data_IF_861848424706
#
_entry.id   IF_861848424706
#
_cell.length_a   1.000
_cell.length_b   1.000
_cell.length_c   1.000
_cell.angle_alpha   90.00
_cell.angle_beta   90.00
_cell.angle_gamma   90.00
#
_symmetry.space_group_name_H-M   'P 1'
#
loop_
_entity.id
_entity.type
_entity.pdbx_description
1 polymer ?
#
# COMPACT_ATOMS: atom_id res chain seq x y z
N UNK A 1 17.32 3.10 62.32
CA UNK A 1 16.29 3.88 61.24
C UNK A 1 16.77 3.61 60.53
N UNK A 2 16.16 2.66 59.36
CA UNK A 2 16.87 2.50 58.03
C UNK A 2 16.19 3.81 56.76
N UNK A 3 16.75 4.04 55.82
CA UNK A 3 16.75 5.06 55.03
C UNK A 3 16.61 4.09 53.72
N UNK A 4 15.19 4.57 53.29
CA UNK A 4 14.50 3.60 52.02
C UNK A 4 15.41 4.99 50.75
N UNK A 5 15.95 4.61 49.88
CA UNK A 5 16.11 5.42 48.57
C UNK A 5 15.23 5.04 47.91
N UNK A 6 14.59 5.81 47.34
CA UNK A 6 13.50 5.68 45.79
C UNK A 6 14.43 5.99 45.00
N UNK A 7 14.60 5.05 44.14
CA UNK A 7 14.92 5.08 42.57
C UNK A 7 13.89 5.43 41.71
N UNK A 8 13.88 6.65 41.08
CA UNK A 8 12.62 6.81 40.08
C UNK A 8 13.32 6.73 38.87
N UNK A 9 13.05 5.54 38.31
CA UNK A 9 13.46 5.52 36.96
C UNK A 9 11.85 6.26 35.73
N UNK A 10 12.73 7.42 35.17
CA UNK A 10 12.29 7.87 33.60
C UNK A 10 12.44 7.28 33.17
N UNK A 11 11.11 6.01 32.45
CA UNK A 11 11.23 5.48 31.11
C UNK A 11 10.47 6.93 30.30
N UNK A 12 11.61 6.88 29.19
CA UNK A 12 11.63 7.52 27.92
C UNK A 12 11.23 6.48 27.00
N UNK A 13 9.84 5.79 26.90
CA UNK A 13 9.65 5.10 26.32
C UNK A 13 9.27 6.21 24.65
N UNK A 14 10.19 6.47 24.01
CA UNK A 14 9.95 7.01 22.46
C UNK A 14 9.25 6.24 21.76
N UNK A 15 7.73 5.62 22.29
CA UNK A 15 7.31 4.90 21.27
C UNK A 15 7.04 5.63 19.88
N UNK A 16 7.81 5.99 19.16
CA UNK A 16 7.42 6.04 17.97
C UNK A 16 6.66 5.53 16.94
N UNK A 17 5.34 5.53 16.99
CA UNK A 17 3.92 5.46 16.67
C UNK A 17 4.67 5.45 14.47
N UNK A 18 5.31 5.50 14.12
CA UNK A 18 5.48 5.36 12.35
C UNK A 18 4.88 3.75 12.48
N UNK A 19 4.77 3.41 11.12
CA UNK A 19 4.65 2.58 10.54
C UNK A 19 2.76 1.61 11.06
N UNK A 20 1.99 2.51 10.63
CA UNK A 20 0.98 1.90 10.19
C UNK A 20 1.18 1.34 8.37
N UNK A 21 1.15 0.08 8.22
CA UNK A 21 0.52 -0.41 6.86
C UNK A 21 -0.63 0.77 6.26
N UNK A 22 0.12 1.09 4.59
CA UNK A 22 -0.66 1.66 3.62
C UNK A 22 -2.44 0.99 3.78
N UNK A 23 -3.37 1.15 4.17
CA UNK A 23 -4.52 0.15 4.77
C UNK A 23 -5.14 -0.51 3.48
N UNK A 24 -4.59 -0.02 2.10
CA UNK A 24 -5.16 -0.30 0.97
C UNK A 24 -4.10 -1.41 0.27
N UNK A 25 -2.98 -1.69 0.81
CA UNK A 25 -2.56 -2.60 0.47
C UNK A 25 -2.25 -4.13 1.60
N UNK A 26 -2.19 -5.24 1.80
CA UNK A 26 -1.91 -6.22 2.62
C UNK A 26 -0.76 -6.01 2.91
N UNK A 27 -0.17 -6.34 4.15
CA UNK A 27 1.00 -6.42 5.25
C UNK A 27 2.39 -6.22 4.30
N UNK A 28 2.72 -7.01 3.49
CA UNK A 28 3.67 -6.55 2.57
C UNK A 28 4.28 -5.41 2.30
N UNK A 29 3.79 -4.36 2.80
CA UNK A 29 4.44 -2.68 2.50
C UNK A 29 4.91 -2.72 3.62
N UNK A 30 6.49 -2.55 3.95
CA UNK A 30 7.04 -1.73 4.76
C UNK A 30 8.82 -1.53 4.32
N UNK A 31 9.27 -0.92 2.99
CA UNK A 31 10.50 -0.71 2.84
C UNK A 31 10.97 0.38 2.34
N UNK A 32 12.02 1.63 2.27
CA UNK A 32 11.80 2.77 1.56
C UNK A 32 12.91 2.05 0.59
N UNK A 33 12.60 1.67 -0.27
CA UNK A 33 13.62 1.78 -1.57
C UNK A 33 12.79 2.02 -2.89
N UNK A 34 12.85 3.70 -2.87
CA UNK A 34 12.00 4.12 -4.75
C UNK A 34 13.27 4.06 -5.20
N UNK A 35 12.76 2.87 -7.02
CA UNK A 35 13.90 2.69 -7.65
C UNK A 35 13.45 3.82 -8.89
N UNK A 36 14.17 4.81 -9.03
CA UNK A 36 14.64 5.85 -10.55
C UNK A 36 13.71 5.42 -11.00
N UNK A 37 12.41 5.64 -11.47
CA UNK A 37 11.65 5.25 -12.93
C UNK A 37 11.81 6.20 -14.09
N UNK A 38 12.32 5.88 -15.15
CA UNK A 38 12.37 6.56 -15.98
C UNK A 38 10.70 7.06 -16.47
N UNK A 39 10.65 8.48 -16.12
CA UNK A 39 9.13 9.06 -16.70
C UNK A 39 8.97 8.80 -18.18
N UNK A 40 7.94 8.58 -18.20
CA UNK A 40 7.65 8.35 -19.54
C UNK A 40 6.94 9.83 -19.83
N UNK A 41 6.95 10.23 -21.11
CA UNK A 41 6.58 11.83 -21.56
C UNK A 41 5.41 12.40 -20.90
N UNK A 42 5.34 13.85 -19.98
CA UNK A 42 4.25 14.55 -19.66
C UNK A 42 3.15 14.52 -20.44
N UNK A 43 1.78 13.86 -20.69
CA UNK A 43 0.81 14.56 -21.55
C UNK A 43 0.31 15.66 -20.14
N UNK A 44 -0.11 16.66 -21.17
CA UNK A 44 -1.12 17.43 -20.69
C UNK A 44 -2.78 16.76 -20.26
N UNK A 45 -2.50 16.77 -18.48
CA UNK A 45 -3.68 16.20 -17.83
C UNK A 45 -4.91 16.83 -17.54
N UNK A 46 -5.69 17.72 -18.08
CA UNK A 46 -6.83 18.71 -18.16
C UNK A 46 -7.91 17.13 -18.36
N UNK A 47 -8.79 16.88 -16.95
CA UNK A 47 -9.88 16.48 -16.31
C UNK A 47 -9.73 15.23 -16.29
N UNK A 48 -8.70 14.87 -15.52
CA UNK A 48 -8.81 13.77 -14.29
C UNK A 48 -9.17 14.11 -13.05
N UNK A 49 -9.77 12.74 -12.58
CA UNK A 49 -9.71 12.95 -11.34
C UNK A 49 -8.86 13.57 -10.01
N UNK A 50 -9.54 13.92 -9.45
CA UNK A 50 -8.79 14.42 -7.84
C UNK A 50 -8.83 13.61 -6.90
N UNK A 51 -7.78 12.58 -6.47
CA UNK A 51 -8.23 11.21 -5.22
C UNK A 51 -7.99 12.24 -4.24
N UNK A 52 -7.08 13.43 -4.26
CA UNK A 52 -6.75 14.46 -2.76
C UNK A 52 -7.99 14.54 -2.24
N UNK A 53 -7.48 14.07 -0.95
CA UNK A 53 -8.32 14.33 0.72
C UNK A 53 -7.85 13.03 1.70
N UNK A 54 -8.58 13.34 2.60
CA UNK A 54 -8.39 12.51 3.64
C UNK A 54 -10.41 11.53 3.80
N UNK A 55 -9.52 10.46 3.61
CA UNK A 55 -10.53 9.27 3.37
C UNK A 55 -10.73 8.38 4.53
N UNK A 56 -12.03 7.97 4.85
CA UNK A 56 -12.50 7.24 6.02
C UNK A 56 -13.76 6.18 5.60
N UNK A 57 -13.83 4.80 5.79
CA UNK A 57 -14.62 4.24 5.28
C UNK A 57 -14.22 2.84 5.56
N UNK A 58 -14.82 1.71 5.16
CA UNK A 58 -15.17 0.20 5.24
C UNK A 58 -14.29 -0.79 4.22
N UNK A 59 -14.81 -2.19 4.20
CA UNK A 59 -14.47 -2.80 3.33
C UNK A 59 -15.16 -3.91 3.23
N UNK A 60 -15.94 -4.39 2.22
CA UNK A 60 -16.95 -5.52 2.46
C UNK A 60 -16.42 -6.94 3.13
N UNK A 61 -15.47 -6.87 3.20
CA UNK A 61 -14.77 -8.32 3.79
C UNK A 61 -14.62 -7.92 5.41
N UNK A 62 -14.42 -6.92 5.96
CA UNK A 62 -14.03 -6.43 6.93
C UNK A 62 -15.01 -4.89 7.48
N UNK A 63 -16.53 -5.38 7.55
CA UNK A 63 -17.47 -4.02 8.01
C UNK A 63 -17.05 -3.46 9.12
N UNK A 64 -16.66 -4.05 9.67
CA UNK A 64 -16.99 -3.39 11.31
C UNK A 64 -15.28 -2.71 11.63
N UNK A 65 -14.15 -2.90 10.35
CA UNK A 65 -13.31 -2.22 10.82
C UNK A 65 -12.81 -1.20 10.02
N UNK A 66 -13.02 0.20 10.25
CA UNK A 66 -12.85 1.48 9.58
C UNK A 66 -11.78 1.68 9.05
N UNK A 67 -10.97 1.28 8.19
CA UNK A 67 -9.70 2.50 8.11
C UNK A 67 -9.83 3.62 7.36
N UNK A 68 -8.65 4.57 7.61
CA UNK A 68 -8.63 6.28 7.32
C UNK A 68 -7.11 6.29 6.68
N UNK A 69 -7.12 7.01 5.69
CA UNK A 69 -5.59 7.21 4.98
C UNK A 69 -6.00 8.58 4.60
N UNK A 70 -4.99 9.47 3.65
CA UNK A 70 -4.47 10.66 3.51
C UNK A 70 -4.12 10.67 2.05
N UNK A 71 -4.66 10.60 1.14
CA UNK A 71 -4.24 11.07 -0.17
C UNK A 71 -3.71 12.38 -0.57
N UNK A 72 -2.49 12.63 -1.10
CA UNK A 72 -1.80 13.87 -2.01
C UNK A 72 -1.60 13.82 -3.22
N UNK A 73 -1.87 14.03 -4.20
CA UNK A 73 -1.97 13.53 -5.83
C UNK A 73 -1.06 14.66 -6.24
N UNK A 74 0.16 14.24 -7.35
CA UNK A 74 0.83 15.39 -7.45
C UNK A 74 0.02 16.51 -8.57
N UNK A 75 0.48 17.48 -8.24
CA UNK A 75 -0.28 18.78 -9.54
C UNK A 75 -0.46 18.41 -10.99
N UNK A 76 1.01 17.93 -11.30
CA UNK A 76 1.06 17.33 -12.44
C UNK A 76 0.34 15.76 -13.00
N UNK A 77 -0.29 15.04 -11.82
CA UNK A 77 -0.89 13.65 -11.83
C UNK A 77 0.14 12.83 -12.15
N UNK A 78 1.11 13.13 -11.81
CA UNK A 78 2.44 11.81 -12.40
C UNK A 78 2.47 10.83 -10.71
N UNK A 79 2.32 11.36 -9.68
CA UNK A 79 2.30 10.89 -8.84
C UNK A 79 1.52 10.60 -7.35
N UNK A 80 0.96 10.09 -6.71
CA UNK A 80 -0.08 9.54 -5.29
C UNK A 80 0.48 9.42 -4.41
N UNK A 81 0.64 10.59 -3.36
CA UNK A 81 0.99 9.99 -2.03
C UNK A 81 -0.02 9.35 -0.82
N UNK A 82 0.24 8.10 -0.50
CA UNK A 82 -0.86 7.74 0.99
C UNK A 82 -0.02 8.04 2.01
N UNK A 83 -0.36 8.08 2.98
CA UNK A 83 -0.07 8.23 3.89
C UNK A 83 1.82 8.16 4.22
N UNK A 84 2.37 9.11 3.74
CA UNK A 84 3.39 9.63 3.53
C UNK A 84 4.38 8.62 2.16
N UNK A 85 3.74 7.34 1.76
CA UNK A 85 3.98 6.69 0.84
C UNK A 85 3.75 6.70 -0.64
N UNK A 86 5.01 7.26 -1.25
CA UNK A 86 4.68 8.14 -2.61
C UNK A 86 4.89 7.07 -3.66
N UNK A 87 3.92 7.01 -4.12
CA UNK A 87 3.70 6.17 -5.72
C UNK A 87 3.78 6.59 -6.76
N UNK A 88 4.93 6.48 -7.98
CA UNK A 88 4.78 7.33 -9.12
C UNK A 88 3.51 6.60 -10.00
N UNK A 89 2.86 6.96 -10.93
CA UNK A 89 1.74 6.81 -12.10
C UNK A 89 2.54 6.76 -13.19
N UNK A 90 2.21 5.57 -14.07
CA UNK A 90 2.99 4.91 -15.64
C UNK A 90 4.44 4.98 -15.26
N UNK A 91 4.53 4.22 -14.05
CA UNK A 91 5.86 3.49 -13.57
C UNK A 91 5.54 2.59 -12.67
N UNK A 92 6.66 1.51 -13.27
CA UNK A 92 6.97 0.61 -12.35
C UNK A 92 7.75 0.87 -11.12
N UNK A 93 7.03 0.54 -9.85
CA UNK A 93 7.65 1.14 -8.75
C UNK A 93 7.90 -0.58 -7.76
N UNK A 94 9.37 -0.66 -7.47
CA UNK A 94 9.49 -2.06 -7.00
C UNK A 94 10.27 -1.80 -5.35
N UNK A 95 9.90 -2.57 -4.64
CA UNK A 95 9.93 -2.38 -3.61
C UNK A 95 10.65 -3.39 -3.06
N UNK A 96 11.15 -3.78 -1.76
CA UNK A 96 12.10 -5.10 -1.45
C UNK A 96 12.78 -5.18 -0.37
N UNK A 97 12.93 -6.27 0.46
CA UNK A 97 13.43 -6.07 1.77
C UNK A 97 14.16 -7.44 2.01
N UNK A 98 15.43 -7.56 2.32
CA UNK A 98 16.38 -8.61 2.22
C UNK A 98 17.17 -8.66 4.31
N UNK A 99 16.61 -9.86 5.21
CA UNK A 99 16.88 -10.31 5.84
C UNK A 99 17.15 -11.34 6.37
N UNK A 100 17.56 -11.68 7.77
CA UNK A 100 18.27 -13.06 7.79
C UNK A 100 17.35 -13.98 7.62
N UNK A 101 17.78 -14.35 6.30
CA UNK A 101 16.52 -15.87 5.26
C UNK A 101 14.98 -15.35 5.31
N UNK A 102 15.15 -14.19 5.06
CA UNK A 102 13.78 -13.81 4.40
C UNK A 102 14.07 -13.14 3.09
N UNK A 103 13.31 -12.94 1.98
CA UNK A 103 12.99 -12.50 1.25
C UNK A 103 11.49 -11.77 0.62
N UNK A 104 11.41 -10.43 0.87
CA UNK A 104 10.40 -9.66 0.08
C UNK A 104 10.17 -8.77 -0.86
N UNK A 105 9.78 -9.08 -1.83
CA UNK A 105 9.20 -8.28 -2.99
C UNK A 105 8.48 -7.97 -3.26
N UNK A 106 7.97 -6.31 -3.66
CA UNK A 106 6.79 -5.73 -4.06
C UNK A 106 6.85 -5.05 -5.28
N UNK A 107 6.16 -5.35 -6.27
CA UNK A 107 6.05 -4.61 -7.53
C UNK A 107 4.54 -4.12 -8.36
N UNK A 108 4.48 -2.67 -8.01
CA UNK A 108 3.65 -2.26 -8.08
C UNK A 108 3.84 -1.73 -9.60
N UNK A 109 2.92 -1.52 -10.30
CA UNK A 109 2.33 -0.70 -11.70
C UNK A 109 1.04 0.12 -11.47
N UNK A 110 0.94 1.33 -11.42
CA UNK A 110 -0.01 2.02 -11.04
C UNK A 110 -0.16 2.81 -12.35
N UNK A 111 -1.67 3.58 -13.19
CA UNK A 111 -1.55 4.46 -14.62
C UNK A 111 -2.82 4.52 -14.53
N UNK A 112 -3.00 5.72 -15.27
CA UNK A 112 -4.37 6.25 -15.50
C UNK A 112 -4.88 5.44 -16.07
N UNK A 113 -6.02 5.59 -16.30
CA UNK A 113 -7.34 4.66 -17.17
C UNK A 113 -7.48 5.75 -18.28
N UNK A 114 -7.74 5.76 -19.38
CA UNK A 114 -7.89 5.87 -20.65
C UNK A 114 -8.65 7.80 -20.87
N UNK A 115 -10.03 7.76 -19.75
CA UNK A 115 -10.31 8.85 -19.49
C UNK A 115 -9.84 9.20 -18.65
N UNK A 116 -9.03 8.77 -17.72
CA UNK A 116 -8.41 9.70 -16.35
C UNK A 116 -9.45 10.05 -15.43
N UNK A 117 -10.52 8.82 -15.08
CA UNK A 117 -11.48 8.92 -14.47
C UNK A 117 -11.06 7.73 -13.22
N UNK A 118 -10.57 6.75 -13.30
CA UNK A 118 -9.84 5.79 -12.19
C UNK A 118 -8.36 5.74 -12.49
N UNK A 119 -7.76 5.43 -11.41
CA UNK A 119 -6.43 5.02 -11.28
C UNK A 119 -6.62 3.13 -11.55
N UNK A 120 -5.11 2.90 -11.97
CA UNK A 120 -5.66 1.09 -12.39
C UNK A 120 -4.02 0.62 -11.91
N UNK A 121 -4.12 -0.25 -11.05
CA UNK A 121 -3.21 -0.98 -10.28
C UNK A 121 -2.87 -2.51 -11.00
N UNK A 122 -1.92 -3.27 -10.81
CA UNK A 122 -1.14 -4.03 -10.87
C UNK A 122 0.25 -4.25 -9.94
N UNK A 123 -0.42 -5.45 -8.75
CA UNK A 123 0.66 -5.89 -8.41
C UNK A 123 1.14 -7.33 -8.10
N UNK A 124 2.46 -7.22 -7.58
CA UNK A 124 3.02 -8.76 -7.76
C UNK A 124 3.57 -8.76 -6.50
N UNK A 125 3.70 -9.59 -5.10
CA UNK A 125 4.03 -9.22 -4.48
C UNK A 125 4.83 -10.84 -4.14
N UNK A 126 5.93 -10.76 -3.46
CA UNK A 126 6.30 -12.02 -3.37
C UNK A 126 7.22 -12.00 -1.87
N UNK A 127 6.87 -13.18 -1.07
CA UNK A 127 7.64 -13.09 0.13
C UNK A 127 8.49 -15.00 0.59
N UNK A 128 9.17 -14.86 0.78
CA UNK A 128 9.90 -16.18 0.99
C UNK A 128 10.76 -16.45 2.63
N UNK A 129 10.57 -16.92 3.45
CA UNK A 129 11.13 -16.98 4.67
C UNK A 129 11.87 -18.34 4.04
N UNK A 130 13.16 -18.51 5.23
CA UNK A 130 14.33 -19.55 4.99
C UNK A 130 15.15 -19.62 3.87
N UNK A 131 15.56 -20.61 3.40
CA UNK A 131 16.83 -20.77 2.40
C UNK A 131 16.10 -20.64 0.77
N UNK A 132 16.40 -20.22 -0.03
CA UNK A 132 15.80 -19.95 -1.38
C UNK A 132 15.42 -21.43 -2.03
N UNK A 133 17.02 -22.12 -2.02
CA UNK A 133 16.45 -23.68 -2.22
C UNK A 133 15.77 -24.53 -1.97
N UNK A 134 14.52 -24.37 -0.72
CA UNK A 134 13.42 -24.44 -0.22
C UNK A 134 12.26 -24.23 -0.64
N UNK A 135 11.38 -25.05 -0.64
CA UNK A 135 9.73 -24.45 -0.70
C UNK A 135 9.56 -23.86 0.51
N UNK A 136 8.31 -22.84 0.39
CA UNK A 136 7.68 -22.22 1.44
C UNK A 136 8.07 -20.64 0.55
N UNK A 137 7.55 -20.46 -0.73
CA UNK A 137 7.66 -19.40 -1.81
C UNK A 137 5.85 -18.96 -1.76
N UNK A 138 5.52 -18.14 -1.11
CA UNK A 138 4.43 -17.07 -0.89
C UNK A 138 4.19 -16.25 -2.56
N UNK A 139 3.67 -16.29 -3.39
CA UNK A 139 2.93 -15.14 -4.06
C UNK A 139 1.81 -14.40 -4.30
N UNK A 140 1.86 -12.92 -4.36
CA UNK A 140 0.38 -12.33 -4.43
C UNK A 140 0.18 -11.77 -5.52
N UNK A 141 -0.64 -12.36 -6.66
CA UNK A 141 -0.83 -11.41 -8.19
C UNK A 141 -2.33 -10.55 -8.00
N UNK A 142 -1.84 -9.52 -8.69
CA UNK A 142 -3.64 -8.70 -8.20
C UNK A 142 -3.69 -7.79 -8.90
N UNK A 143 -4.77 -7.30 -9.19
CA UNK A 143 -5.36 -5.71 -9.77
C UNK A 143 -6.16 -5.01 -8.91
N UNK A 144 -5.46 -3.42 -9.47
CA UNK A 144 -6.98 -2.40 -8.49
C UNK A 144 -7.19 -1.65 -9.20
N UNK A 145 -7.99 -1.05 -8.49
CA UNK A 145 -8.91 0.33 -8.88
C UNK A 145 -9.23 1.23 -7.88
N UNK A 146 -9.01 2.61 -8.11
CA UNK A 146 -9.86 3.65 -7.51
C UNK A 146 -10.35 4.77 -8.19
N UNK A 147 -11.94 5.17 -7.72
CA UNK A 147 -12.50 5.68 -8.83
C UNK A 147 -13.41 6.52 -7.72
N UNK A 148 -13.77 7.43 -8.20
CA UNK A 148 -15.09 8.84 -7.59
C UNK A 148 -16.23 8.07 -8.00
N UNK A 149 -16.92 8.28 -7.37
CA UNK A 149 -18.65 7.59 -7.55
C UNK A 149 -19.26 8.66 -6.50
N UNK A 150 -20.11 9.19 -6.61
CA UNK A 150 -20.95 9.90 -5.64
C UNK A 150 -20.48 10.37 -4.57
N UNK A 151 -19.33 11.28 -5.10
CA UNK A 151 -18.39 12.06 -4.19
C UNK A 151 -17.59 10.82 -3.22
N UNK A 152 -17.40 9.56 -3.46
CA UNK A 152 -17.08 8.63 -2.30
C UNK A 152 -15.82 7.90 -3.24
N UNK A 153 -14.76 7.72 -2.69
CA UNK A 153 -13.89 7.23 -3.21
C UNK A 153 -14.06 5.15 -3.31
N UNK A 154 -14.17 5.32 -4.56
CA UNK A 154 -14.01 3.67 -4.32
C UNK A 154 -12.71 2.54 -4.89
N UNK A 155 -12.55 1.79 -4.05
CA UNK A 155 -11.45 0.49 -3.82
C UNK A 155 -11.62 -0.34 -4.03
N UNK A 156 -11.39 -1.11 -5.64
CA UNK A 156 -11.41 -2.50 -5.93
C UNK A 156 -10.28 -3.00 -5.71
N UNK A 157 -10.18 -4.35 -5.31
CA UNK A 157 -9.08 -5.30 -5.11
C UNK A 157 -9.35 -6.55 -5.74
N UNK A 158 -8.54 -7.31 -6.79
CA UNK A 158 -8.82 -8.75 -6.93
C UNK A 158 -7.17 -9.48 -6.82
N UNK A 159 -7.19 -10.35 -5.81
CA UNK A 159 -6.17 -10.82 -5.37
C UNK A 159 -6.02 -12.69 -5.61
N UNK A 160 -5.32 -12.77 -6.25
CA UNK A 160 -4.76 -14.28 -6.58
C UNK A 160 -3.08 -14.52 -5.71
N UNK A 161 -3.52 -15.54 -4.75
CA UNK A 161 -2.07 -16.09 -3.72
C UNK A 161 -1.85 -17.70 -4.20
N UNK A 162 -0.52 -17.42 -4.12
CA UNK A 162 0.05 -18.82 -4.24
C UNK A 162 1.01 -19.57 -3.40
N UNK A 163 1.10 -20.69 -2.90
CA UNK A 163 2.55 -21.22 -2.55
C UNK A 163 2.70 -22.61 -2.71
N UNK A 164 4.40 -22.02 -3.27
CA UNK A 164 5.09 -22.97 -4.17
C UNK A 164 4.51 -23.44 -5.92
N UNK A 165 3.95 -22.23 -6.02
CA UNK A 165 3.62 -21.73 -6.98
C UNK A 165 1.85 -22.15 -7.57
N UNK A 166 1.22 -23.41 -6.62
CA UNK A 166 0.45 -23.44 -6.30
C UNK A 166 -0.82 -22.79 -5.95
N UNK A 167 -2.01 -22.57 -6.64
CA UNK A 167 -3.11 -21.62 -6.31
C UNK A 167 -3.65 -21.75 -4.74
N UNK A 168 -3.70 -20.58 -4.24
CA UNK A 168 -4.19 -20.91 -2.70
C UNK A 168 -5.61 -20.36 -2.48
N UNK A 169 -6.04 -19.57 -2.88
CA UNK A 169 -6.97 -18.68 -2.57
C UNK A 169 -6.78 -17.61 -3.43
N UNK A 170 -8.40 -17.07 -4.35
CA UNK A 170 -8.76 -15.96 -4.60
C UNK A 170 -9.42 -15.08 -3.70
N UNK A 171 -9.19 -13.21 -3.90
CA UNK A 171 -9.99 -12.47 -2.53
C UNK A 171 -10.22 -11.42 -3.61
N UNK A 172 -11.61 -10.94 -3.16
CA UNK A 172 -12.31 -10.11 -3.79
C UNK A 172 -12.36 -8.82 -2.97
N UNK A 173 -11.49 -7.66 -2.93
CA UNK A 173 -11.72 -6.79 -1.50
C UNK A 173 -12.54 -5.83 -2.40
N UNK A 174 -13.74 -4.87 -1.70
CA UNK A 174 -13.98 -3.87 -2.23
C UNK A 174 -14.08 -2.70 -0.89
N UNK A 175 -13.47 -1.97 -1.23
CA UNK A 175 -13.63 -1.02 0.30
C UNK A 175 -14.50 0.52 -0.29
N UNK A 176 -15.37 1.05 0.34
CA UNK A 176 -15.92 2.24 0.38
C UNK A 176 -15.62 3.17 1.24
N UNK A 177 -15.23 4.81 0.69
CA UNK A 177 -14.64 5.29 1.69
C UNK A 177 -15.08 7.13 1.37
N UNK A 178 -15.95 7.75 2.70
CA UNK A 178 -16.46 8.82 2.42
C UNK A 178 -15.29 9.89 2.70
N UNK A 179 -15.08 11.30 2.18
CA UNK A 179 -14.14 12.19 2.35
C UNK A 179 -14.38 12.87 3.57
N UNK A 180 -13.21 13.21 4.85
CA UNK A 180 -13.30 14.03 5.67
C UNK A 180 -13.37 15.55 5.70
#
# INVERSE_FOLDING_TARGET
MKKHLILLHVGLVLASSGFASVPLFPKLIEGKHQSKANSQQKKSHEGYADFSGRWSGVCDNDPEEKTSFTIEQSPDFSSITIDNAQMPIDAISTYGANGNFEAEKNIVHLHWSNDGQQLLGSQLAYYKAGNLSQGGVEIGVGKFSWSIENERLHYNLELASYHDGALVSNTSIHCVYDKE
#
